data_IF_875418965569
#
_entry.id   IF_875418965569
#
_cell.length_a   1.000
_cell.length_b   1.000
_cell.length_c   1.000
_cell.angle_alpha   90.00
_cell.angle_beta   90.00
_cell.angle_gamma   90.00
#
_symmetry.space_group_name_H-M   'P 1'
#
loop_
_entity.id
_entity.type
_entity.pdbx_description
1 polymer ?
#
# COMPACT_ATOMS: atom_id res chain seq x y z
N UNK A 1 22.46 4.29 -20.76
CA UNK A 1 21.41 3.46 -21.26
C UNK A 1 21.10 3.64 -22.31
N UNK A 2 20.96 2.83 -23.67
CA UNK A 2 20.33 3.50 -24.68
C UNK A 2 18.82 2.71 -24.68
N UNK A 3 17.70 3.50 -24.32
CA UNK A 3 16.28 3.09 -24.70
C UNK A 3 16.31 2.92 -26.62
N UNK A 4 16.05 1.86 -27.11
CA UNK A 4 15.82 2.23 -28.54
C UNK A 4 14.14 1.78 -28.43
N UNK A 5 13.36 2.81 -28.58
CA UNK A 5 12.08 3.26 -28.98
C UNK A 5 12.01 2.77 -30.39
N UNK A 6 11.11 1.32 -30.40
CA UNK A 6 10.20 0.37 -31.07
C UNK A 6 8.59 1.33 -31.53
N UNK A 7 8.47 2.65 -31.92
CA UNK A 7 7.45 3.38 -31.78
C UNK A 7 5.98 2.38 -33.11
N UNK A 8 4.91 1.78 -32.52
CA UNK A 8 4.00 1.18 -32.88
C UNK A 8 2.80 2.10 -32.83
N UNK A 9 2.49 3.16 -33.52
CA UNK A 9 1.94 4.42 -33.75
C UNK A 9 0.30 3.95 -34.31
N UNK A 10 -0.64 4.16 -33.44
CA UNK A 10 -1.94 4.02 -33.59
C UNK A 10 -3.00 4.46 -32.52
N UNK A 11 -2.70 5.92 -32.92
CA UNK A 11 -3.70 6.96 -31.99
C UNK A 11 -3.14 8.37 -31.55
N UNK A 12 -2.93 9.46 -32.32
CA UNK A 12 -2.71 10.96 -31.32
C UNK A 12 -3.86 11.14 -30.64
N UNK A 13 -2.72 10.83 -29.27
CA UNK A 13 -3.01 12.05 -28.36
C UNK A 13 -2.61 12.82 -27.95
N UNK A 14 -2.46 13.85 -27.49
CA UNK A 14 -1.49 15.34 -26.85
C UNK A 14 -0.76 14.33 -25.73
N UNK A 15 0.83 14.04 -26.36
CA UNK A 15 1.62 13.61 -25.77
C UNK A 15 1.99 13.80 -24.57
N UNK A 16 1.49 14.58 -23.85
CA UNK A 16 2.30 15.01 -22.28
C UNK A 16 1.24 14.72 -21.63
N UNK A 17 -0.26 14.74 -21.63
CA UNK A 17 -1.25 13.93 -21.16
C UNK A 17 -1.48 12.90 -20.84
N UNK A 18 -0.75 11.48 -21.55
CA UNK A 18 -0.91 10.52 -21.41
C UNK A 18 0.44 9.66 -21.03
N UNK A 19 1.19 10.47 -19.94
CA UNK A 19 2.27 9.61 -19.32
C UNK A 19 2.49 9.57 -17.68
N UNK A 20 3.15 8.71 -16.96
CA UNK A 20 2.72 8.22 -16.06
C UNK A 20 3.43 9.48 -15.09
N UNK A 21 2.77 10.01 -14.06
CA UNK A 21 3.53 10.52 -13.32
C UNK A 21 4.17 10.02 -12.13
N UNK A 22 5.17 10.35 -11.02
CA UNK A 22 5.88 9.68 -10.02
C UNK A 22 4.94 9.82 -8.78
N UNK A 23 4.54 9.05 -8.28
CA UNK A 23 4.13 8.70 -7.24
C UNK A 23 2.87 7.80 -7.76
N UNK A 24 2.53 7.29 -8.74
CA UNK A 24 1.54 6.37 -9.39
C UNK A 24 1.83 5.24 -9.64
N UNK A 25 0.59 4.03 -9.14
CA UNK A 25 0.96 2.77 -9.39
C UNK A 25 0.62 2.51 -10.84
N UNK A 26 1.38 1.88 -11.35
CA UNK A 26 1.46 1.24 -12.78
C UNK A 26 1.57 -0.28 -12.78
N UNK A 27 0.61 -0.62 -13.66
CA UNK A 27 1.21 -2.12 -14.38
C UNK A 27 1.35 -1.98 -15.69
N UNK A 28 2.11 -3.00 -15.59
CA UNK A 28 3.21 -3.43 -17.28
C UNK A 28 3.08 -4.53 -17.23
N UNK A 29 2.70 -4.89 -18.81
CA UNK A 29 3.59 -6.36 -19.09
C UNK A 29 5.09 -6.39 -19.34
N UNK A 30 5.91 -7.39 -18.31
CA UNK A 30 7.07 -6.99 -18.22
C UNK A 30 7.37 -8.40 -18.86
N UNK A 31 8.56 -8.45 -19.47
CA UNK A 31 9.14 -9.48 -20.36
C UNK A 31 10.76 -9.18 -20.45
N UNK A 32 11.61 -9.73 -19.62
CA UNK A 32 12.81 -9.74 -19.34
C UNK A 32 13.90 -10.82 -20.03
N UNK A 33 14.76 -10.66 -21.04
CA UNK A 33 15.62 -11.64 -21.83
C UNK A 33 16.96 -11.28 -21.51
N UNK A 34 17.87 -11.92 -21.73
CA UNK A 34 19.56 -11.89 -21.69
C UNK A 34 19.75 -11.78 -23.40
N UNK A 35 21.09 -11.40 -23.49
CA UNK A 35 21.42 -11.11 -25.57
C UNK A 35 21.36 -12.39 -25.93
N UNK A 36 21.51 -13.97 -25.02
CA UNK A 36 20.98 -14.99 -25.39
C UNK A 36 19.44 -16.14 -26.18
N UNK A 37 18.92 -14.54 -25.40
CA UNK A 37 17.40 -15.18 -25.53
C UNK A 37 16.66 -15.61 -24.35
N UNK A 38 17.59 -16.32 -23.49
CA UNK A 38 16.78 -17.11 -22.01
C UNK A 38 16.30 -15.78 -21.53
N UNK A 39 14.94 -16.52 -21.21
CA UNK A 39 13.87 -15.03 -20.57
C UNK A 39 14.15 -15.27 -19.06
N UNK A 40 14.24 -14.17 -18.36
CA UNK A 40 14.92 -14.35 -17.05
C UNK A 40 14.40 -14.03 -16.17
N UNK A 41 12.95 -13.43 -16.54
CA UNK A 41 11.66 -12.84 -15.80
C UNK A 41 10.38 -12.26 -16.98
N UNK A 42 9.43 -13.47 -16.68
CA UNK A 42 8.30 -12.57 -17.27
C UNK A 42 7.00 -12.51 -16.36
N UNK A 43 6.17 -11.17 -16.37
CA UNK A 43 5.12 -11.25 -15.74
C UNK A 43 3.95 -10.61 -16.57
N UNK A 44 2.79 -10.90 -16.99
CA UNK A 44 2.20 -10.22 -17.36
C UNK A 44 1.29 -8.73 -17.14
N UNK A 45 1.58 -8.80 -15.49
CA UNK A 45 0.78 -7.78 -14.85
C UNK A 45 2.01 -7.42 -13.66
N UNK A 46 3.05 -7.05 -14.06
CA UNK A 46 3.66 -6.34 -13.22
C UNK A 46 3.34 -4.68 -12.88
N UNK A 47 2.71 -4.68 -11.05
CA UNK A 47 1.99 -3.70 -10.62
C UNK A 47 3.45 -2.94 -9.76
N UNK A 48 3.56 -1.73 -9.86
CA UNK A 48 4.67 -1.25 -8.81
C UNK A 48 4.39 0.69 -8.96
N UNK A 49 4.81 1.25 -7.82
CA UNK A 49 5.06 2.67 -7.41
C UNK A 49 5.98 3.18 -8.16
N UNK A 50 5.76 4.07 -9.45
CA UNK A 50 6.41 4.87 -9.79
C UNK A 50 7.43 5.99 -9.40
N UNK A 51 8.92 5.92 -9.64
CA UNK A 51 9.49 6.06 -8.72
C UNK A 51 9.66 6.27 -7.28
N UNK A 52 9.98 4.82 -6.71
CA UNK A 52 9.32 3.89 -5.05
C UNK A 52 11.02 3.44 -5.38
N UNK A 53 11.30 3.26 -6.74
CA UNK A 53 12.13 2.09 -7.17
C UNK A 53 12.64 1.35 -6.71
N UNK A 54 11.41 0.29 -6.34
CA UNK A 54 10.73 -0.89 -5.87
C UNK A 54 11.31 -2.87 -6.40
N UNK A 55 11.73 -2.18 -8.08
CA UNK A 55 12.45 -3.27 -8.64
C UNK A 55 13.62 -2.64 -9.24
N UNK A 56 13.62 -2.90 -10.66
CA UNK A 56 14.66 -2.49 -11.46
C UNK A 56 14.86 -1.01 -11.69
N UNK A 57 15.86 -0.11 -11.52
CA UNK A 57 15.83 1.18 -11.76
C UNK A 57 15.84 1.42 -13.17
N UNK A 58 16.01 0.51 -14.01
CA UNK A 58 15.43 1.16 -15.87
C UNK A 58 14.56 0.83 -15.93
N UNK A 59 13.57 0.54 -15.09
CA UNK A 59 12.00 0.28 -15.10
C UNK A 59 11.69 1.90 -14.82
N UNK A 60 12.07 2.12 -13.80
CA UNK A 60 11.37 3.35 -12.75
C UNK A 60 11.66 4.75 -14.09
N UNK A 61 13.05 4.39 -14.86
CA UNK A 61 13.45 5.38 -15.61
C UNK A 61 12.44 5.40 -17.41
N UNK A 62 12.53 4.42 -17.39
CA UNK A 62 11.76 4.37 -18.57
C UNK A 62 10.35 4.57 -18.62
N UNK A 63 9.81 3.69 -17.75
CA UNK A 63 8.06 3.88 -17.70
C UNK A 63 7.77 5.25 -17.49
N UNK A 64 8.87 6.17 -17.34
CA UNK A 64 8.01 7.28 -16.92
C UNK A 64 7.97 8.92 -18.26
N UNK A 65 8.74 7.55 -19.53
CA UNK A 65 8.98 8.49 -20.51
C UNK A 65 7.89 7.67 -21.60
N UNK A 66 7.34 6.74 -21.40
CA UNK A 66 6.21 6.09 -22.02
C UNK A 66 4.94 6.58 -21.83
N UNK A 67 4.15 6.82 -23.03
CA UNK A 67 2.83 6.75 -23.09
C UNK A 67 2.09 5.85 -22.95
N UNK A 68 0.87 5.98 -22.32
CA UNK A 68 -0.40 4.88 -21.79
C UNK A 68 -0.50 4.06 -22.97
N UNK A 69 -0.69 2.73 -23.02
CA UNK A 69 -0.45 1.66 -24.08
C UNK A 69 0.93 1.56 -24.87
N UNK A 70 1.83 2.02 -24.90
CA UNK A 70 3.23 2.32 -25.41
C UNK A 70 3.83 0.60 -25.31
N UNK A 71 4.32 -0.23 -26.13
CA UNK A 71 5.49 -1.23 -25.83
C UNK A 71 6.52 -0.22 -26.30
N UNK A 72 7.29 -0.67 -25.55
CA UNK A 72 8.66 -0.40 -25.73
C UNK A 72 10.18 -1.29 -25.39
N UNK A 73 11.12 -1.45 -25.94
CA UNK A 73 12.27 -2.64 -25.83
C UNK A 73 13.23 -1.43 -24.92
N UNK A 74 14.03 -1.87 -24.40
CA UNK A 74 14.73 -1.33 -23.23
C UNK A 74 15.44 -1.98 -22.91
N UNK A 75 16.80 -1.62 -23.47
CA UNK A 75 18.23 -2.01 -23.28
C UNK A 75 18.95 -1.71 -22.57
N UNK A 76 19.20 -1.93 -21.34
CA UNK A 76 20.21 -1.67 -19.62
C UNK A 76 21.56 -2.17 -20.00
N UNK A 77 22.32 -1.85 -19.41
CA UNK A 77 23.19 -1.84 -18.86
C UNK A 77 22.81 -3.06 -17.47
N UNK A 78 23.93 -3.95 -16.87
CA UNK A 78 23.78 -4.30 -16.05
C UNK A 78 23.68 -3.74 -14.49
N UNK A 79 24.21 -3.00 -14.53
CA UNK A 79 24.06 -1.60 -13.42
C UNK A 79 22.90 -1.09 -12.88
N UNK A 80 21.95 -0.78 -14.01
CA UNK A 80 20.54 -0.13 -13.69
C UNK A 80 19.55 -1.16 -13.55
N UNK A 81 19.70 -2.80 -13.71
CA UNK A 81 18.99 -3.67 -13.88
C UNK A 81 19.68 -4.37 -12.07
N UNK A 82 20.55 -5.33 -12.88
CA UNK A 82 20.82 -6.68 -11.26
C UNK A 82 22.14 -6.11 -10.56
N UNK A 83 22.72 -5.36 -11.15
CA UNK A 83 23.84 -4.56 -10.73
C UNK A 83 25.32 -5.74 -10.44
N UNK A 84 25.98 -6.28 -9.91
CA UNK A 84 27.81 -6.81 -9.59
C UNK A 84 26.84 -8.22 -8.72
N UNK A 85 25.31 -8.09 -8.35
CA UNK A 85 25.12 -9.43 -7.38
C UNK A 85 24.30 -10.47 -8.03
N UNK A 86 23.59 -9.98 -9.16
CA UNK A 86 22.63 -11.04 -10.07
C UNK A 86 20.96 -10.69 -9.11
N UNK A 87 20.12 -11.81 -9.52
CA UNK A 87 19.18 -11.68 -8.94
C UNK A 87 19.55 -13.59 -8.11
N UNK A 88 19.08 -13.59 -7.04
CA UNK A 88 18.87 -15.23 -6.24
C UNK A 88 19.63 -16.00 -7.02
N UNK A 89 20.62 -16.62 -6.30
CA UNK A 89 21.13 -18.21 -7.25
C UNK A 89 21.66 -18.18 -8.69
N UNK A 90 21.19 -17.72 -9.31
CA UNK A 90 22.00 -17.48 -10.91
C UNK A 90 22.76 -16.22 -11.16
N UNK A 91 23.66 -16.59 -11.45
CA UNK A 91 24.98 -15.74 -11.96
C UNK A 91 24.74 -15.06 -13.60
N UNK A 92 23.65 -14.16 -13.44
CA UNK A 92 23.17 -12.89 -13.93
C UNK A 92 24.34 -11.42 -14.13
N UNK A 93 25.46 -11.95 -13.87
CA UNK A 93 26.19 -10.70 -13.32
C UNK A 93 26.48 -9.52 -14.28
N UNK A 94 26.18 -8.49 -14.52
CA UNK A 94 26.79 -7.81 -15.58
C UNK A 94 26.37 -7.59 -16.91
N UNK A 95 25.35 -8.94 -17.19
CA UNK A 95 24.97 -8.92 -18.69
C UNK A 95 23.66 -7.62 -18.98
N UNK A 96 23.98 -7.03 -19.85
CA UNK A 96 22.49 -6.57 -20.53
C UNK A 96 21.47 -6.83 -20.69
N UNK A 97 20.08 -6.52 -20.11
CA UNK A 97 19.38 -6.63 -19.87
C UNK A 97 18.27 -6.10 -21.08
N UNK A 98 17.74 -7.09 -22.18
CA UNK A 98 17.15 -6.48 -22.96
C UNK A 98 15.07 -6.87 -22.29
N UNK A 99 14.57 -5.96 -21.96
CA UNK A 99 13.25 -6.14 -21.58
C UNK A 99 12.32 -5.50 -22.38
N UNK A 100 11.07 -6.00 -22.99
CA UNK A 100 9.66 -5.91 -23.73
C UNK A 100 9.21 -4.84 -22.66
N UNK A 101 8.54 -3.89 -22.51
CA UNK A 101 7.95 -3.30 -21.60
C UNK A 101 6.47 -2.78 -22.21
N UNK A 102 5.21 -2.93 -21.62
CA UNK A 102 4.27 -2.42 -22.27
C UNK A 102 3.33 -1.58 -21.18
N UNK A 103 2.93 -0.73 -21.18
CA UNK A 103 2.34 0.46 -20.30
C UNK A 103 0.57 0.18 -20.27
N UNK A 104 0.24 -0.45 -19.25
CA UNK A 104 -0.97 -0.86 -19.04
C UNK A 104 -2.09 -0.30 -18.47
N UNK A 105 -1.54 0.29 -17.33
CA UNK A 105 -2.51 1.20 -16.86
C UNK A 105 -1.50 2.25 -15.74
N UNK A 106 -2.26 3.37 -15.38
CA UNK A 106 -1.41 4.30 -15.13
C UNK A 106 -2.32 4.81 -13.75
N UNK A 107 -2.79 4.91 -12.37
CA UNK A 107 -3.63 5.18 -11.79
C UNK A 107 -3.30 5.81 -10.64
N UNK A 108 -3.50 7.12 -9.56
CA UNK A 108 -2.87 7.25 -8.41
C UNK A 108 -2.69 6.54 -7.55
N UNK A 109 -1.88 6.56 -6.70
CA UNK A 109 -1.20 5.52 -5.87
C UNK A 109 -2.62 5.60 -4.97
N UNK A 110 -3.04 4.44 -4.11
CA UNK A 110 -3.76 4.61 -3.07
C UNK A 110 -3.35 5.71 -2.33
N UNK A 111 -4.65 6.97 -1.79
CA UNK A 111 -4.25 7.43 -0.85
C UNK A 111 -3.82 6.67 0.94
N UNK A 112 -3.01 6.78 0.96
CA UNK A 112 -2.14 6.35 2.29
C UNK A 112 -2.89 6.08 3.33
N UNK A 113 -4.05 7.35 3.27
CA UNK A 113 -5.27 7.93 5.09
C UNK A 113 -5.85 6.71 4.19
N UNK A 114 -6.34 6.63 3.34
CA UNK A 114 -7.76 5.84 2.87
C UNK A 114 -7.65 4.37 2.77
N UNK A 115 -6.51 3.96 2.99
CA UNK A 115 -5.99 2.13 2.86
C UNK A 115 -6.39 1.80 4.61
N UNK A 116 -6.96 0.77 4.74
CA UNK A 116 -7.38 -0.10 5.92
C UNK A 116 -6.43 -0.42 6.45
N UNK A 117 -5.90 -0.88 7.65
CA UNK A 117 -5.32 -1.34 8.55
C UNK A 117 -4.39 -2.64 7.76
N UNK A 118 -5.21 -3.69 7.38
CA UNK A 118 -4.40 -4.58 6.35
C UNK A 118 -4.18 -4.58 5.37
N UNK A 119 -4.32 -3.50 4.48
CA UNK A 119 -3.83 -3.12 3.35
C UNK A 119 -2.76 -2.01 3.59
N UNK A 120 -2.86 -1.41 4.21
CA UNK A 120 -1.22 -0.74 5.07
C UNK A 120 -0.13 -2.09 5.49
N UNK A 121 -0.49 -2.94 6.15
CA UNK A 121 0.45 -3.91 6.46
C UNK A 121 0.92 -4.67 5.05
N UNK A 122 0.08 -4.80 4.78
CA UNK A 122 0.41 -5.59 3.17
C UNK A 122 1.34 -4.73 2.35
N UNK A 123 1.37 -3.50 2.17
CA UNK A 123 1.66 -2.47 1.27
C UNK A 123 3.16 -2.40 1.98
N UNK A 124 3.43 -2.27 3.51
CA UNK A 124 4.53 -2.37 3.92
C UNK A 124 5.61 -3.05 4.36
N UNK A 125 4.73 -4.56 4.50
CA UNK A 125 6.03 -5.39 3.75
C UNK A 125 6.37 -5.69 2.72
N UNK A 126 5.47 -5.84 2.03
CA UNK A 126 5.69 -5.04 0.39
C UNK A 126 6.91 -4.32 0.26
N UNK A 127 6.85 -3.44 0.64
CA UNK A 127 8.18 -2.02 1.17
C UNK A 127 9.43 -2.94 1.53
N UNK A 128 8.99 -3.54 2.90
CA UNK A 128 10.24 -3.67 3.11
C UNK A 128 10.74 -5.02 2.66
N UNK A 129 9.89 -5.74 2.10
CA UNK A 129 10.96 -7.09 1.15
C UNK A 129 11.64 -6.50 -0.15
N UNK A 130 10.87 -5.57 -1.16
CA UNK A 130 11.94 -4.78 -1.73
C UNK A 130 13.18 -3.95 -1.34
N UNK A 131 13.10 -3.77 0.04
CA UNK A 131 14.10 -2.60 1.18
C UNK A 131 15.24 -3.90 1.32
N UNK A 132 14.75 -5.51 1.51
CA UNK A 132 15.33 -6.64 1.79
C UNK A 132 16.39 -7.21 0.59
N UNK A 133 15.60 -7.22 -0.49
CA UNK A 133 16.00 -6.91 -1.75
C UNK A 133 17.31 -6.27 -2.12
N UNK A 134 17.61 -4.98 -2.56
CA UNK A 134 18.01 -4.22 -2.34
C UNK A 134 19.43 -4.23 -0.98
N UNK A 135 19.04 -4.24 -0.02
CA UNK A 135 19.83 -4.76 0.94
C UNK A 135 20.84 -6.09 0.81
N UNK A 136 20.62 -6.84 0.80
CA UNK A 136 21.40 -8.36 0.13
C UNK A 136 22.22 -7.93 -1.09
N UNK A 137 21.80 -7.05 -1.13
CA UNK A 137 22.45 -6.47 -2.75
C UNK A 137 23.82 -5.42 -2.58
N UNK A 138 24.22 -5.00 -1.34
CA UNK A 138 25.06 -3.86 -0.93
C UNK A 138 24.29 -2.40 -1.74
N UNK A 139 22.97 -2.40 -1.84
CA UNK A 139 22.43 -1.06 -2.61
C UNK A 139 21.87 -0.65 -1.49
N UNK A 140 22.63 -0.03 -0.34
CA UNK A 140 22.61 0.55 1.15
C UNK A 140 21.45 1.90 0.73
N UNK A 141 21.62 2.80 0.08
CA UNK A 141 20.70 3.47 -0.63
C UNK A 141 19.59 3.34 -0.67
N UNK A 142 19.05 2.79 -1.93
CA UNK A 142 17.64 2.50 -2.11
C UNK A 142 17.21 1.05 -1.11
N UNK A 143 17.75 0.43 -0.03
CA UNK A 143 17.12 -0.47 0.58
C UNK A 143 16.81 0.73 1.97
N UNK A 144 17.61 1.88 2.26
CA UNK A 144 17.33 2.99 3.01
C UNK A 144 15.73 3.68 2.58
N UNK A 145 15.60 4.43 1.56
CA UNK A 145 14.22 4.48 0.64
C UNK A 145 13.08 3.53 0.61
N UNK A 146 13.90 2.50 0.55
CA UNK A 146 12.33 1.14 0.75
C UNK A 146 11.68 1.30 2.14
N UNK A 147 12.39 0.75 3.25
CA UNK A 147 12.39 1.12 4.83
C UNK A 147 11.95 2.66 4.76
N UNK A 148 12.17 3.79 4.72
CA UNK A 148 11.59 5.00 4.81
C UNK A 148 9.82 4.84 4.44
N UNK A 149 9.68 4.14 3.49
CA UNK A 149 8.32 4.53 2.84
C UNK A 149 7.65 3.09 3.88
N UNK A 150 8.37 1.97 3.57
CA UNK A 150 7.32 1.52 4.91
C UNK A 150 6.95 1.51 6.19
N UNK A 151 7.89 2.90 6.49
CA UNK A 151 8.07 3.35 8.18
C UNK A 151 6.45 4.40 8.23
N UNK A 152 6.91 5.52 6.79
CA UNK A 152 5.89 6.14 6.82
C UNK A 152 4.29 5.66 6.81
N UNK A 153 4.23 4.34 6.11
CA UNK A 153 3.20 3.11 5.95
C UNK A 153 2.67 3.17 7.01
N UNK A 154 2.93 2.87 7.71
CA UNK A 154 3.36 2.19 8.94
C UNK A 154 3.00 2.94 10.22
N UNK A 155 3.56 4.65 9.83
CA UNK A 155 3.42 5.15 10.74
C UNK A 155 1.85 6.37 10.94
N UNK A 156 1.38 5.86 9.77
CA UNK A 156 0.59 6.60 9.40
C UNK A 156 -1.15 5.90 10.20
N UNK A 157 -0.42 4.42 10.36
CA UNK A 157 -1.60 3.13 11.39
C UNK A 157 -2.25 3.62 12.48
N UNK A 158 -1.30 4.58 13.40
CA UNK A 158 -1.19 5.08 14.67
C UNK A 158 -0.95 3.94 15.61
N UNK A 159 -0.09 2.81 15.13
CA UNK A 159 0.29 1.59 15.95
C UNK A 159 1.17 2.36 17.02
N UNK A 160 0.50 3.28 18.01
CA UNK A 160 1.82 3.90 18.73
C UNK A 160 1.69 3.03 20.23
N UNK A 161 0.27 2.05 20.44
CA UNK A 161 0.61 1.37 21.35
C UNK A 161 2.08 0.58 20.83
N UNK A 162 2.82 0.10 20.12
CA UNK A 162 3.91 -0.67 19.69
C UNK A 162 5.14 0.39 19.45
N UNK A 163 5.09 1.89 18.70
CA UNK A 163 6.07 2.54 18.58
C UNK A 163 6.44 3.38 20.02
N UNK A 164 5.11 4.11 21.21
CA UNK A 164 5.67 4.55 22.37
C UNK A 164 6.59 3.55 23.10
N UNK A 165 6.81 1.83 23.26
CA UNK A 165 7.65 1.44 24.08
C UNK A 165 8.89 1.64 23.90
N UNK A 166 9.18 1.60 22.38
CA UNK A 166 10.56 1.60 21.63
C UNK A 166 11.32 2.89 21.75
N UNK A 167 10.26 4.14 22.05
CA UNK A 167 11.20 5.59 21.79
C UNK A 167 11.20 5.65 23.50
N UNK A 168 10.25 5.20 23.99
CA UNK A 168 10.76 5.02 25.48
C UNK A 168 12.22 4.08 25.92
N UNK A 169 12.41 3.22 25.22
CA UNK A 169 13.83 2.78 25.50
C UNK A 169 15.09 3.25 24.61
N UNK A 170 14.55 3.89 23.81
CA UNK A 170 15.48 4.97 23.08
C UNK A 170 15.56 6.02 23.92
N UNK A 171 14.67 6.49 25.13
CA UNK A 171 15.26 7.71 25.66
C UNK A 171 16.18 7.00 26.61
N UNK A 172 15.79 6.39 27.23
CA UNK A 172 16.69 5.55 27.94
C UNK A 172 18.28 5.60 28.23
N UNK A 173 18.58 5.71 26.68
CA UNK A 173 19.83 5.05 26.47
C UNK A 173 20.34 6.85 25.87
N UNK A 174 19.83 8.01 25.41
CA UNK A 174 20.49 8.86 25.07
C UNK A 174 19.21 10.23 25.97
N UNK A 175 19.25 10.85 27.04
CA UNK A 175 18.52 11.38 27.56
C UNK A 175 18.01 12.95 27.19
N UNK A 176 19.46 13.47 26.87
CA UNK A 176 19.74 14.48 26.47
C UNK A 176 19.09 14.97 24.60
N UNK A 177 18.71 13.77 24.33
CA UNK A 177 18.52 13.95 22.74
C UNK A 177 17.27 14.75 22.33
N UNK A 178 17.30 15.93 22.32
CA UNK A 178 15.75 16.63 22.18
C UNK A 178 14.91 16.16 20.52
N UNK A 179 15.24 15.54 20.09
CA UNK A 179 14.71 15.13 18.80
C UNK A 179 13.58 13.49 19.53
N UNK A 180 14.37 13.02 20.14
CA UNK A 180 13.48 12.18 20.82
C UNK A 180 12.38 11.76 21.75
N UNK A 181 12.78 13.31 22.39
CA UNK A 181 11.40 13.64 22.97
C UNK A 181 10.86 13.93 22.37
N UNK A 182 10.92 15.41 21.24
CA UNK A 182 9.80 15.79 20.41
C UNK A 182 8.84 14.61 19.73
N UNK A 183 9.62 13.72 19.67
CA UNK A 183 8.66 12.24 18.70
C UNK A 183 8.26 11.59 19.78
N UNK A 184 8.74 11.60 20.84
CA UNK A 184 7.51 10.98 22.08
C UNK A 184 6.24 11.89 22.24
N UNK A 185 6.62 13.34 22.45
CA UNK A 185 5.63 14.38 22.52
C UNK A 185 4.29 14.28 21.79
N UNK A 186 4.84 14.09 20.36
CA UNK A 186 3.87 13.91 19.48
C UNK A 186 3.32 12.86 19.62
N UNK A 187 3.64 11.80 19.50
CA UNK A 187 3.51 10.25 19.18
C UNK A 187 2.19 9.97 20.64
N UNK A 188 2.55 10.51 21.89
CA UNK A 188 1.78 10.56 23.03
C UNK A 188 0.55 10.85 22.70
N UNK A 189 0.25 12.12 22.19
CA UNK A 189 -0.36 13.13 22.20
C UNK A 189 -1.67 12.59 20.65
N UNK A 190 -1.17 11.77 19.89
CA UNK A 190 -1.82 11.40 18.71
C UNK A 190 -2.39 9.84 19.06
N UNK A 191 -1.61 9.05 20.10
CA UNK A 191 -1.94 7.65 20.69
C UNK A 191 -3.67 8.13 21.84
N UNK A 192 -3.69 9.11 22.17
CA UNK A 192 -4.68 9.86 23.42
C UNK A 192 -5.72 10.56 22.32
N UNK A 193 -5.40 10.53 21.37
CA UNK A 193 -6.62 11.13 20.76
C UNK A 193 -7.47 9.95 19.83
N UNK A 194 -6.32 9.59 19.84
CA UNK A 194 -6.71 7.82 18.87
C UNK A 194 -8.10 7.12 19.62
N UNK A 195 -7.32 6.62 21.21
CA UNK A 195 -8.00 6.36 22.25
C UNK A 195 -9.74 6.84 22.42
N UNK A 196 -9.17 8.57 22.68
CA UNK A 196 -10.69 9.53 23.02
C UNK A 196 -11.24 8.89 21.93
N UNK A 197 -11.42 9.06 20.24
CA UNK A 197 -12.12 8.94 19.17
C UNK A 197 -12.96 7.19 19.16
N UNK A 198 -11.65 6.24 19.75
CA UNK A 198 -11.99 4.96 19.61
C UNK A 198 -13.29 4.75 20.93
N UNK A 199 -12.82 5.48 21.85
CA UNK A 199 -13.95 5.37 23.43
C UNK A 199 -15.39 6.24 22.61
N UNK A 200 -15.36 7.51 21.88
CA UNK A 200 -16.25 8.12 21.89
C UNK A 200 -17.53 7.19 20.98
N UNK A 201 -16.77 6.66 19.17
CA UNK A 201 -17.58 5.74 18.93
C UNK A 201 -17.76 4.00 19.58
N UNK A 202 -17.12 3.57 20.63
CA UNK A 202 -17.73 2.42 21.11
C UNK A 202 -18.94 2.88 22.14
N UNK A 203 -18.71 4.31 22.63
CA UNK A 203 -20.03 4.68 23.21
C UNK A 203 -20.81 5.57 22.41
N UNK A 204 -20.94 5.66 21.48
CA UNK A 204 -22.02 5.82 20.27
C UNK A 204 -22.75 4.43 19.84
N UNK A 205 -21.89 3.27 19.88
CA UNK A 205 -22.53 1.98 19.38
C UNK A 205 -22.97 1.08 20.49
N UNK A 206 -22.94 1.31 21.68
CA UNK A 206 -23.46 0.58 22.53
C UNK A 206 -24.74 1.52 23.50
N UNK A 207 -24.77 2.66 22.77
CA UNK A 207 -26.31 3.11 23.44
C UNK A 207 -26.07 3.18 24.78
N UNK A 208 -26.60 4.97 25.64
CA UNK A 208 -26.20 5.05 26.88
C UNK A 208 -27.69 4.37 27.66
N UNK A 209 -27.23 3.35 28.45
CA UNK A 209 -28.25 2.64 29.62
C UNK A 209 -29.58 3.73 29.76
N UNK A 210 -29.22 5.28 29.97
CA UNK A 210 -29.73 6.01 30.95
C UNK A 210 -30.94 6.73 30.38
N UNK A 211 -30.76 6.18 28.75
CA UNK A 211 -32.48 6.79 27.81
C UNK A 211 -33.10 6.43 27.61
N UNK A 212 -33.68 5.27 28.50
CA UNK A 212 -35.30 4.38 27.98
C UNK A 212 -36.74 5.31 28.56
N UNK A 213 -36.53 6.27 27.31
CA UNK A 213 -38.32 6.88 27.61
C UNK A 213 -38.87 5.84 27.96
N UNK A 214 -39.86 5.77 28.42
CA UNK A 214 -40.70 5.00 28.37
C UNK A 214 -41.65 5.19 27.05
N UNK A 215 -42.63 4.37 26.44
CA UNK A 215 -42.63 4.26 25.35
C UNK A 215 -44.53 5.22 25.73
N UNK A 216 -44.41 6.27 24.85
CA UNK A 216 -45.57 7.09 24.78
C UNK A 216 -47.30 6.25 24.73
N UNK A 217 -47.73 6.41 25.78
CA UNK A 217 -49.15 6.00 25.91
C UNK A 217 -49.93 6.29 24.55
N UNK A 218 -50.36 5.30 23.45
CA UNK A 218 -51.09 5.73 22.52
C UNK A 218 -52.74 5.75 23.18
N UNK A 219 -53.28 7.04 23.27
CA UNK A 219 -54.62 6.77 23.98
C UNK A 219 -55.85 6.64 22.38
N UNK A 220 -55.92 5.45 22.28
CA UNK A 220 -56.69 5.13 21.47
C UNK A 220 -58.13 5.12 22.29
N UNK A 221 -58.97 5.50 21.66
CA UNK A 221 -60.43 5.42 22.39
C UNK A 221 -61.59 3.95 22.16
N UNK A 222 -61.77 3.72 23.28
CA UNK A 222 -62.74 2.76 23.29
C UNK A 222 -63.97 2.80 22.14
N UNK A 223 -63.95 1.27 21.63
CA UNK A 223 -65.52 1.09 21.21
C UNK A 223 -65.37 -0.57 21.25
N UNK A 224 -66.24 -0.58 22.23
CA UNK A 224 -66.98 -2.30 21.93
C UNK A 224 -66.98 -3.42 21.06
N UNK A 225 -66.63 -4.54 21.32
CA UNK A 225 -68.06 -5.70 21.32
C UNK A 225 -67.22 -7.11 21.57
N UNK A 226 -67.98 -7.71 22.37
CA UNK A 226 -68.58 -8.93 23.13
C UNK A 226 -67.66 -9.92 22.06
N UNK A 227 -67.28 -11.33 22.59
CA UNK A 227 -67.31 -12.42 22.80
C UNK A 227 -67.21 -13.62 21.58
N UNK A 228 -66.41 -14.03 21.89
CA UNK A 228 -67.11 -15.87 21.25
C UNK A 228 -65.65 -16.85 22.14
N UNK A 229 -66.30 -18.45 22.92
CA UNK A 229 -65.51 -18.83 23.13
C UNK A 229 -64.68 -20.14 21.71
N UNK A 230 -64.20 -20.92 22.03
CA UNK A 230 -64.10 -22.42 22.04
C UNK A 230 -62.42 -23.04 22.48
N UNK A 231 -62.34 -23.38 23.33
CA UNK A 231 -62.59 -25.20 23.88
C UNK A 231 -61.42 -26.06 22.95
N UNK A 232 -60.57 -26.28 23.93
CA UNK A 232 -59.82 -28.12 23.65
C UNK A 232 -59.05 -28.12 22.01
N UNK A 233 -57.89 -28.39 22.42
CA UNK A 233 -57.21 -29.65 23.26
C UNK A 233 -55.77 -29.46 23.12
N UNK A 234 -54.92 -30.08 24.26
CA UNK A 234 -53.83 -30.65 24.02
C UNK A 234 -53.50 -32.38 23.63
N UNK A 235 -52.31 -32.80 23.78
CA UNK A 235 -50.87 -32.84 23.37
C UNK A 235 -50.48 -34.02 22.44
N UNK A 236 -49.39 -33.85 22.39
CA UNK A 236 -47.83 -34.72 21.85
C UNK A 236 -48.20 -35.63 20.68
N UNK A 237 -47.26 -35.64 19.56
CA UNK A 237 -46.59 -36.65 19.38
C UNK A 237 -46.00 -35.95 18.25
#
# INVERSE_FOLDING_TARGET
MKARYSFSAEGKASRKESRPVKGQDVTIRFKATLEDGTVVEEDPRLTFTLGDCDGIQALDLCVQLMDMGETALITSDGKYCFGPQGRYMRKWTEAGLLARVELLTAQDAPDLELLSGKEKVSLANRKRECGNFHYQRANYVLAANSYDIALKVLAQQGEYSGAIPILKAALKLEPSNKTIHTELSKLAKKHADQKSIEAEMYRKMLGNPGSSSPPAKCKDKSSWVSGQKEVFTEPER
#
